data_IF_885962529388
#
_entry.id   IF_885962529388
#
_cell.length_a   1.000
_cell.length_b   1.000
_cell.length_c   1.000
_cell.angle_alpha   90.00
_cell.angle_beta   90.00
_cell.angle_gamma   90.00
#
_symmetry.space_group_name_H-M   'P 1'
#
loop_
_entity.id
_entity.type
_entity.pdbx_description
1 polymer ?
#
# COMPACT_ATOMS: atom_id res chain seq x y z
N UNK A 1 -4.74 -18.70 8.22
CA UNK A 1 -4.50 -19.05 6.54
C UNK A 1 -4.70 -17.46 6.18
N UNK A 2 -3.82 -16.77 6.62
CA UNK A 2 -3.73 -14.98 5.57
C UNK A 2 -3.44 -14.80 4.73
N UNK A 3 -3.06 -15.61 3.95
CA UNK A 3 -2.86 -15.66 2.70
C UNK A 3 -2.79 -14.90 1.20
N UNK A 4 -3.98 -14.14 1.09
CA UNK A 4 -4.08 -13.43 -0.37
C UNK A 4 -4.27 -12.57 0.06
N UNK A 5 -3.83 -11.81 1.27
CA UNK A 5 -4.27 -10.29 1.19
C UNK A 5 -2.66 -9.79 1.72
N UNK A 6 -1.59 -10.50 2.19
CA UNK A 6 -0.16 -9.90 2.16
C UNK A 6 0.62 -11.02 1.02
N UNK A 7 0.25 -11.59 0.57
CA UNK A 7 1.37 -12.30 -0.31
C UNK A 7 1.86 -11.36 -1.38
N UNK A 8 3.04 -11.50 -2.30
CA UNK A 8 3.42 -11.03 -3.61
C UNK A 8 2.58 -11.14 -4.21
N UNK A 9 2.81 -10.26 -5.72
CA UNK A 9 2.02 -10.93 -6.75
C UNK A 9 2.21 -12.04 -7.10
N UNK A 10 1.31 -12.94 -7.61
CA UNK A 10 1.48 -14.08 -8.53
C UNK A 10 2.62 -14.37 -9.50
N UNK A 11 3.02 -15.86 -9.43
CA UNK A 11 3.79 -15.76 -10.19
C UNK A 11 3.30 -16.17 -11.14
N UNK A 12 2.88 -15.49 -12.49
CA UNK A 12 2.48 -15.71 -13.92
C UNK A 12 3.20 -17.35 -14.43
N UNK A 13 4.58 -17.49 -14.53
CA UNK A 13 5.30 -18.72 -15.16
C UNK A 13 5.21 -20.10 -14.32
N UNK A 14 4.62 -19.69 -12.79
CA UNK A 14 4.32 -21.19 -11.81
C UNK A 14 2.53 -21.13 -12.17
N UNK A 15 1.79 -20.25 -11.94
CA UNK A 15 0.45 -20.65 -12.99
C UNK A 15 0.38 -21.16 -14.46
N UNK A 16 1.69 -21.05 -15.41
CA UNK A 16 1.70 -21.54 -16.36
C UNK A 16 2.09 -22.97 -16.37
N UNK A 17 2.84 -23.27 -15.29
CA UNK A 17 3.20 -24.72 -15.29
C UNK A 17 5.00 -24.45 -15.50
N UNK A 18 5.63 -23.35 -15.76
CA UNK A 18 6.98 -23.10 -16.39
C UNK A 18 7.74 -22.58 -15.27
N UNK A 19 7.79 -22.33 -14.31
CA UNK A 19 8.51 -21.53 -13.44
C UNK A 19 9.88 -22.99 -13.17
N UNK A 20 11.03 -21.95 -13.64
CA UNK A 20 12.37 -22.66 -13.57
C UNK A 20 12.73 -22.50 -11.84
N UNK A 21 12.47 -21.34 -10.97
CA UNK A 21 13.08 -20.74 -10.24
C UNK A 21 12.56 -21.47 -8.99
N UNK A 22 11.77 -22.29 -8.38
CA UNK A 22 11.20 -23.03 -7.68
C UNK A 22 11.16 -22.23 -6.39
N UNK A 23 11.71 -22.33 -5.58
CA UNK A 23 11.58 -21.96 -3.99
C UNK A 23 12.44 -20.82 -4.19
N UNK A 24 13.50 -20.29 -5.18
CA UNK A 24 13.66 -19.20 -5.00
C UNK A 24 13.17 -18.07 -5.95
N UNK A 25 11.55 -18.35 -6.19
CA UNK A 25 11.28 -17.96 -6.83
C UNK A 25 10.64 -15.97 -6.03
N UNK A 26 11.10 -15.20 -6.38
CA UNK A 26 10.87 -14.20 -5.64
C UNK A 26 8.92 -13.76 -5.53
N UNK A 27 8.02 -14.26 -6.51
CA UNK A 27 6.63 -14.67 -6.82
C UNK A 27 6.51 -15.71 -5.78
N UNK A 28 4.68 -15.21 -5.37
CA UNK A 28 4.03 -16.07 -4.90
C UNK A 28 3.38 -16.96 -6.07
N UNK A 29 3.33 -18.52 -5.77
CA UNK A 29 3.32 -19.91 -5.86
C UNK A 29 1.86 -20.66 -5.11
N UNK A 30 1.41 -19.67 -4.84
CA UNK A 30 0.11 -20.71 -3.86
C UNK A 30 -1.13 -20.40 -5.19
N UNK A 31 -2.22 -20.62 -4.89
CA UNK A 31 -3.40 -20.54 -5.92
C UNK A 31 -3.89 -19.32 -5.34
N UNK A 32 -3.84 -18.42 -6.79
CA UNK A 32 -4.85 -17.26 -6.43
C UNK A 32 -6.08 -16.79 -6.93
N UNK A 33 -7.11 -17.55 -6.30
CA UNK A 33 -8.42 -17.62 -6.94
C UNK A 33 -9.18 -15.63 -7.69
N UNK A 34 -8.87 -15.22 -7.16
CA UNK A 34 -8.76 -13.67 -7.53
C UNK A 34 -7.72 -12.60 -7.92
N UNK A 35 -7.89 -12.63 -9.20
CA UNK A 35 -7.09 -11.73 -9.70
C UNK A 35 -7.09 -9.97 -9.25
N UNK A 36 -6.56 -9.24 -8.89
CA UNK A 36 -6.17 -8.15 -8.02
C UNK A 36 -6.96 -7.10 -8.48
N UNK A 37 -8.01 -6.48 -8.38
CA UNK A 37 -8.55 -4.99 -8.78
C UNK A 37 -7.54 -4.41 -9.07
N UNK A 38 -7.09 -3.68 -10.50
CA UNK A 38 -6.14 -3.01 -10.69
C UNK A 38 -7.23 -1.53 -10.89
N UNK A 39 -6.39 -0.49 -10.49
CA UNK A 39 -7.00 0.62 -10.04
C UNK A 39 -6.96 1.04 -12.15
N UNK A 40 -7.97 2.00 -12.62
CA UNK A 40 -7.70 2.11 -14.12
C UNK A 40 -6.92 3.82 -13.66
N UNK A 41 -6.78 3.84 -15.35
CA UNK A 41 -5.60 5.04 -15.31
C UNK A 41 -6.48 6.27 -14.86
N UNK A 42 -7.96 6.61 -14.71
CA UNK A 42 -8.12 8.13 -14.09
C UNK A 42 -7.57 7.96 -12.88
N UNK A 43 -8.48 6.43 -12.03
CA UNK A 43 -7.94 6.36 -10.28
C UNK A 43 -6.74 5.72 -10.18
N UNK A 44 -5.71 5.94 -10.88
CA UNK A 44 -4.26 6.03 -10.71
C UNK A 44 -3.67 7.81 -11.00
N UNK A 45 -4.32 8.44 -12.05
CA UNK A 45 -4.16 9.82 -12.23
C UNK A 45 -4.59 10.64 -10.69
N UNK A 46 -5.91 10.28 -10.28
CA UNK A 46 -6.75 10.65 -9.40
C UNK A 46 -5.83 11.08 -8.01
N UNK A 47 -4.97 9.76 -7.06
CA UNK A 47 -4.20 9.30 -6.73
C UNK A 47 -3.07 9.91 -6.68
N UNK A 48 -1.75 10.43 -7.88
CA UNK A 48 -0.97 10.79 -8.13
C UNK A 48 -1.16 12.25 -8.12
N UNK A 49 -2.12 12.45 -7.72
CA UNK A 49 -2.23 14.54 -7.69
C UNK A 49 -2.68 14.81 -6.62
N UNK A 50 -2.74 13.44 -5.57
CA UNK A 50 -2.96 13.67 -3.90
C UNK A 50 -1.73 14.30 -3.47
N UNK A 51 -1.85 15.06 -2.38
CA UNK A 51 -0.25 15.50 -1.58
C UNK A 51 -0.39 13.89 -0.59
N UNK A 52 1.11 13.75 -0.30
CA UNK A 52 1.00 12.57 1.20
C UNK A 52 -0.51 12.38 1.69
N UNK A 53 -0.21 13.54 2.72
CA UNK A 53 -1.07 13.57 3.53
C UNK A 53 -2.67 13.32 3.52
N UNK A 54 -3.20 13.90 1.92
CA UNK A 54 -4.49 13.40 1.62
C UNK A 54 -4.44 12.11 0.72
N UNK A 55 -3.32 11.02 0.71
CA UNK A 55 -3.45 10.23 0.06
C UNK A 55 -3.39 8.83 1.38
N UNK A 56 -2.45 9.63 2.81
CA UNK A 56 -2.82 8.70 3.79
C UNK A 56 -4.18 9.00 4.30
N UNK A 57 -4.68 9.80 4.57
CA UNK A 57 -6.23 10.08 4.79
C UNK A 57 -7.07 9.51 4.25
N UNK A 58 -7.09 9.00 3.35
CA UNK A 58 -8.30 8.67 2.28
C UNK A 58 -7.53 6.79 2.61
N UNK A 59 -6.11 6.60 2.70
CA UNK A 59 -6.08 5.09 2.90
C UNK A 59 -6.09 3.64 3.70
N UNK A 60 -5.84 5.06 5.32
CA UNK A 60 -5.98 4.56 6.16
C UNK A 60 -7.52 4.03 6.86
N UNK A 61 -8.29 4.62 6.42
CA UNK A 61 -9.95 3.98 6.56
C UNK A 61 -9.88 2.52 6.10
N UNK A 62 -9.77 2.66 4.71
CA UNK A 62 -9.53 1.33 3.74
C UNK A 62 -8.47 0.12 4.72
N UNK A 63 -7.62 0.83 4.78
CA UNK A 63 -6.79 -0.10 5.74
C UNK A 63 -6.76 -0.87 6.71
N UNK A 64 -7.43 -0.14 7.85
CA UNK A 64 -8.11 -0.46 9.11
C UNK A 64 -9.46 -1.15 8.54
N UNK A 65 -10.56 -1.04 8.07
CA UNK A 65 -11.59 -1.14 7.65
C UNK A 65 -11.29 -3.13 7.03
N UNK A 66 -9.90 -3.16 6.33
CA UNK A 66 -9.31 -4.40 5.65
C UNK A 66 -8.96 -5.26 6.66
N UNK A 67 -7.94 -5.04 7.32
CA UNK A 67 -7.22 -5.49 8.19
C UNK A 67 -8.71 -6.39 9.52
N UNK A 68 -9.42 -5.36 9.59
CA UNK A 68 -10.80 -6.38 10.26
C UNK A 68 -11.51 -6.62 9.31
N UNK A 69 -11.66 -7.02 8.34
CA UNK A 69 -12.52 -7.83 7.56
C UNK A 69 -11.89 -9.20 6.90
N UNK A 70 -10.10 -9.06 7.22
CA UNK A 70 -10.11 -9.97 6.75
C UNK A 70 -9.13 -11.07 7.67
N UNK A 71 -9.19 -10.51 9.12
CA UNK A 71 -8.75 -10.94 10.48
C UNK A 71 -7.26 -10.72 10.38
N UNK A 72 -6.20 -9.79 9.94
CA UNK A 72 -5.24 -9.01 10.18
C UNK A 72 -5.07 -8.05 11.41
N UNK A 73 -6.03 -7.77 11.35
CA UNK A 73 -6.55 -6.44 12.90
C UNK A 73 -4.94 -6.57 13.53
N UNK A 74 -4.90 -7.71 14.17
CA UNK A 74 -3.91 -7.72 15.68
C UNK A 74 -2.66 -7.66 14.87
N UNK A 75 -2.20 -7.98 13.70
CA UNK A 75 -0.81 -7.82 13.35
C UNK A 75 -0.85 -6.29 12.41
N UNK A 76 -1.46 -6.30 12.18
CA UNK A 76 -1.41 -4.64 11.35
C UNK A 76 -1.47 -3.39 12.16
N UNK A 77 -1.28 -3.46 13.22
CA UNK A 77 -2.06 -2.58 14.33
C UNK A 77 -0.77 -1.72 14.41
N UNK A 78 0.71 -2.36 14.51
CA UNK A 78 1.85 -1.65 14.34
C UNK A 78 1.98 -0.93 13.15
N UNK A 79 1.70 -1.50 11.96
CA UNK A 79 1.69 -0.43 10.81
C UNK A 79 1.07 0.37 10.94
N UNK A 80 -0.40 0.22 11.23
CA UNK A 80 -1.56 1.50 11.05
C UNK A 80 -1.21 2.37 11.98
N UNK A 81 -0.90 2.49 13.23
CA UNK A 81 -0.09 2.89 14.02
C UNK A 81 0.76 4.12 13.71
N UNK A 82 2.17 3.08 12.95
CA UNK A 82 2.77 4.19 12.10
C UNK A 82 2.76 5.36 11.26
N UNK A 83 1.70 4.42 10.14
CA UNK A 83 0.88 5.42 9.41
C UNK A 83 -0.09 6.33 9.74
N UNK A 84 -0.65 6.35 10.64
CA UNK A 84 -0.88 7.43 11.84
C UNK A 84 -0.13 8.75 12.14
N UNK A 85 0.62 7.90 12.64
CA UNK A 85 1.90 9.25 13.24
C UNK A 85 2.24 9.73 11.92
N UNK A 86 2.93 8.85 10.83
CA UNK A 86 3.02 9.37 9.78
C UNK A 86 2.24 10.83 8.79
N UNK A 87 1.32 10.81 9.38
CA UNK A 87 0.00 11.14 8.97
C UNK A 87 0.03 12.74 9.30
N UNK A 88 0.12 12.92 10.79
CA UNK A 88 0.19 13.84 12.07
C UNK A 88 1.33 14.45 11.48
N UNK A 89 2.35 13.59 11.18
CA UNK A 89 3.99 14.42 10.90
C UNK A 89 3.67 15.35 9.79
N UNK A 90 2.84 15.02 8.73
CA UNK A 90 3.20 15.61 6.96
C UNK A 90 1.89 16.64 7.11
N UNK A 91 0.90 16.42 8.11
CA UNK A 91 -0.06 17.33 8.70
C UNK A 91 0.42 18.86 9.17
N UNK A 92 1.54 18.24 10.25
CA UNK A 92 2.01 19.45 10.86
C UNK A 92 2.79 20.50 10.14
N UNK A 93 4.24 19.72 9.29
CA UNK A 93 4.91 20.09 8.22
C UNK A 93 4.19 20.99 6.96
N UNK A 94 3.40 20.42 6.76
CA UNK A 94 2.17 21.22 5.45
C UNK A 94 1.85 22.70 6.18
N UNK A 95 1.03 22.22 7.26
CA UNK A 95 0.96 23.62 8.38
C UNK A 95 1.71 24.60 8.44
N UNK A 96 2.83 24.74 8.92
CA UNK A 96 4.36 25.79 8.81
C UNK A 96 4.85 25.87 7.80
N UNK A 97 4.44 25.20 6.58
CA UNK A 97 5.20 26.30 5.42
C UNK A 97 4.30 26.88 4.75
N UNK A 98 3.65 27.17 5.47
CA UNK A 98 2.14 28.84 5.20
C UNK A 98 3.24 30.29 4.57
N UNK A 99 3.96 30.48 3.54
CA UNK A 99 4.27 31.32 2.68
C UNK A 99 3.70 31.26 1.98
N UNK A 100 2.95 32.32 1.44
CA UNK A 100 2.40 33.17 0.51
C UNK A 100 2.94 33.28 -0.97
N UNK A 101 2.89 32.31 -2.08
CA UNK A 101 3.76 32.53 -3.47
C UNK A 101 3.20 31.64 -4.07
N UNK A 102 2.61 31.54 -5.10
CA UNK A 102 2.62 31.03 -6.35
C UNK A 102 2.86 29.24 -6.71
N UNK A 103 1.90 28.68 -6.18
CA UNK A 103 1.79 27.44 -6.35
C UNK A 103 0.15 27.24 -6.12
N UNK A 104 -0.49 28.24 -7.05
CA UNK A 104 -2.20 28.02 -7.01
C UNK A 104 -2.54 27.12 -8.23
N UNK A 105 -1.99 25.88 -8.28
CA UNK A 105 -3.25 24.94 -8.81
C UNK A 105 -3.59 23.82 -8.14
N UNK A 106 -4.85 24.44 -7.39
CA UNK A 106 -6.04 23.38 -7.34
C UNK A 106 -4.99 22.26 -6.44
N UNK A 107 -5.43 22.71 -4.97
CA UNK A 107 -6.18 21.58 -3.73
C UNK A 107 -7.79 21.76 -4.28
N UNK A 108 -7.84 21.31 -5.33
CA UNK A 108 -9.44 21.02 -5.81
C UNK A 108 -9.94 19.93 -5.04
N UNK A 109 -10.41 20.10 -4.19
CA UNK A 109 -11.26 19.17 -3.54
C UNK A 109 -11.88 18.43 -4.30
N UNK A 110 -11.27 16.98 -4.74
CA UNK A 110 -11.74 16.04 -5.58
C UNK A 110 -13.84 16.33 -5.19
N UNK A 111 -14.21 16.28 -5.99
CA UNK A 111 -15.65 16.00 -5.92
C UNK A 111 -16.29 14.56 -5.03
N UNK A 112 -16.66 14.63 -3.68
CA UNK A 112 -17.00 13.83 -3.28
C UNK A 112 -17.54 12.39 -3.47
N UNK A 113 -18.13 12.48 -4.61
CA UNK A 113 -18.96 11.79 -5.38
C UNK A 113 -17.40 10.43 -6.19
N UNK A 114 -16.30 11.40 -6.34
CA UNK A 114 -15.28 10.75 -7.11
C UNK A 114 -14.59 9.83 -5.89
N UNK A 115 -14.07 10.56 -4.98
CA UNK A 115 -13.83 10.15 -3.50
C UNK A 115 -14.44 8.92 -3.10
N UNK A 116 -15.40 8.76 -3.04
CA UNK A 116 -16.39 7.92 -2.73
C UNK A 116 -16.56 6.31 -3.79
N UNK A 117 -16.52 6.86 -4.94
CA UNK A 117 -15.78 5.53 -5.75
C UNK A 117 -14.58 5.39 -6.32
N UNK A 118 -13.49 5.82 -5.47
CA UNK A 118 -12.07 5.69 -5.40
C UNK A 118 -12.26 4.91 -4.36
N UNK A 119 -12.84 5.20 -3.27
CA UNK A 119 -12.41 4.44 -1.82
C UNK A 119 -13.54 3.29 -1.91
N UNK A 120 -14.34 3.09 -2.85
CA UNK A 120 -14.94 1.77 -3.50
C UNK A 120 -14.45 1.13 -3.94
N UNK A 121 -13.57 1.37 -4.65
CA UNK A 121 -12.24 0.43 -5.54
C UNK A 121 -11.44 -0.01 -4.78
N UNK A 122 -10.54 1.05 -4.22
CA UNK A 122 -10.11 0.74 -2.79
C UNK A 122 -9.99 -0.39 -1.69
N UNK A 123 -11.64 -0.80 -1.17
CA UNK A 123 -11.65 -1.64 -0.78
C UNK A 123 -11.84 -3.10 -1.19
N UNK A 124 -11.84 -3.32 -2.72
CA UNK A 124 -11.82 -4.36 -3.31
C UNK A 124 -10.54 -4.94 -3.39
N UNK A 125 -9.16 -4.02 -3.61
CA UNK A 125 -8.22 -4.34 -3.50
C UNK A 125 -7.46 -4.76 -2.29
N UNK A 126 -6.20 -5.38 -2.11
CA UNK A 126 -5.97 -6.84 -1.09
C UNK A 126 -4.86 -5.77 -0.75
N UNK A 127 -4.48 -5.97 1.12
CA UNK A 127 -4.19 -5.07 1.57
C UNK A 127 -3.01 -4.80 1.77
N UNK A 128 -1.97 -5.25 1.28
CA UNK A 128 -0.63 -5.54 0.64
C UNK A 128 -1.06 -4.53 -0.83
N UNK A 129 -1.90 -4.33 -1.90
CA UNK A 129 -1.57 -3.42 -2.14
C UNK A 129 -1.93 -1.95 -2.05
N UNK A 130 -3.24 -1.90 -1.15
CA UNK A 130 -3.18 -0.72 -0.52
C UNK A 130 -1.94 0.01 0.22
N UNK A 131 -1.53 -0.71 1.39
CA UNK A 131 -0.71 -0.66 2.38
C UNK A 131 0.67 0.54 0.96
N UNK A 132 1.01 -0.73 0.10
CA UNK A 132 2.18 -0.43 -0.72
C UNK A 132 1.98 1.00 -1.86
N UNK A 133 0.82 1.51 -1.51
CA UNK A 133 0.69 2.53 -2.24
C UNK A 133 0.78 3.96 -0.99
N UNK A 134 0.11 3.44 0.28
CA UNK A 134 0.63 4.28 1.44
C UNK A 134 1.66 4.62 1.71
N UNK A 135 2.79 3.24 1.79
CA UNK A 135 4.27 3.20 1.80
C UNK A 135 4.94 4.46 0.61
N UNK A 136 4.61 4.11 -0.61
CA UNK A 136 5.44 4.38 -1.58
C UNK A 136 4.65 6.58 -2.13
N UNK A 137 3.51 6.31 -0.95
CA UNK A 137 3.46 7.87 -1.56
C UNK A 137 2.59 8.02 -2.75
N UNK A 138 1.59 8.91 -3.20
CA UNK A 138 0.95 9.03 -4.90
C UNK A 138 1.72 8.67 -5.78
N UNK A 139 3.08 8.57 -5.82
CA UNK A 139 4.10 8.88 -6.78
C UNK A 139 4.47 7.17 -7.56
N UNK A 140 4.08 6.56 -7.79
CA UNK A 140 4.64 5.52 -8.59
C UNK A 140 3.84 4.55 -9.32
N UNK A 141 3.03 4.36 -10.19
CA UNK A 141 1.98 3.44 -11.14
C UNK A 141 3.08 2.55 -12.28
N UNK A 142 3.97 2.81 -12.13
CA UNK A 142 4.91 1.93 -12.60
C UNK A 142 5.65 0.40 -12.28
N UNK A 143 5.48 -0.12 -12.82
CA UNK A 143 7.03 -1.79 -12.62
C UNK A 143 8.25 -1.21 -13.00
N UNK A 144 9.19 -0.69 -12.37
CA UNK A 144 10.89 -0.78 -12.68
C UNK A 144 11.21 -0.63 -11.16
N UNK A 145 12.61 -1.18 -11.37
CA UNK A 145 13.08 -2.17 -10.44
C UNK A 145 13.47 -1.12 -9.03
N UNK A 146 13.22 -2.33 -7.84
CA UNK A 146 13.74 -2.19 -6.59
C UNK A 146 14.84 -1.69 -5.91
N UNK A 147 15.69 -0.38 -6.77
CA UNK A 147 16.94 -0.45 -6.16
C UNK A 147 16.63 1.54 -6.81
N UNK A 148 17.04 2.25 -5.75
CA UNK A 148 16.95 4.24 -5.93
C UNK A 148 16.21 4.05 -5.07
N UNK A 149 15.62 4.39 -4.21
CA UNK A 149 14.97 4.53 -2.63
C UNK A 149 15.84 4.64 -1.60
N UNK A 150 16.76 4.96 -1.32
CA UNK A 150 17.63 4.76 -0.41
C UNK A 150 18.00 6.22 -0.01
N UNK A 151 17.44 7.16 -0.29
CA UNK A 151 18.84 8.51 -0.40
C UNK A 151 17.56 9.51 0.46
N UNK A 152 16.34 9.39 0.88
CA UNK A 152 15.98 10.27 1.28
C UNK A 152 15.09 9.66 2.64
N UNK A 153 15.36 8.70 3.34
CA UNK A 153 14.02 7.79 4.29
C UNK A 153 14.40 8.26 5.41
N UNK A 154 13.64 9.27 6.34
CA UNK A 154 13.37 9.57 8.01
C UNK A 154 13.41 8.15 8.62
N UNK A 155 13.26 8.26 9.57
CA UNK A 155 13.91 7.39 10.63
C UNK A 155 12.07 6.69 10.67
N UNK A 156 11.08 7.17 10.49
CA UNK A 156 9.45 6.56 10.44
C UNK A 156 9.40 5.54 8.78
N UNK A 157 10.36 5.96 8.15
CA UNK A 157 10.21 4.88 6.72
C UNK A 157 10.81 3.88 7.19
N UNK A 158 12.11 4.04 7.85
CA UNK A 158 12.51 2.22 8.18
C UNK A 158 11.67 1.95 9.26
N UNK A 159 11.39 2.50 9.84
CA UNK A 159 10.45 1.68 10.84
C UNK A 159 9.21 1.53 10.47
N UNK A 160 8.61 1.93 9.33
CA UNK A 160 7.46 1.70 8.73
C UNK A 160 7.46 -0.22 8.00
N UNK A 161 8.43 0.13 6.96
CA UNK A 161 9.13 -0.66 6.42
C UNK A 161 9.63 -2.39 7.60
N UNK A 162 10.19 -1.59 8.57
CA UNK A 162 10.24 -3.03 9.23
C UNK A 162 9.22 -3.94 10.00
N UNK A 163 8.41 -3.17 10.00
CA UNK A 163 6.94 -3.45 10.78
C UNK A 163 6.22 -4.18 10.07
N UNK A 164 6.11 -3.77 8.53
CA UNK A 164 5.71 -4.05 7.75
C UNK A 164 6.68 -5.77 7.07
N UNK A 165 7.64 -5.93 7.32
CA UNK A 165 8.32 -7.03 7.48
C UNK A 165 7.82 -8.18 8.69
N UNK A 166 8.05 -7.53 9.88
CA UNK A 166 7.75 -8.49 11.09
C UNK A 166 5.94 -9.04 10.63
N UNK A 167 5.26 -8.15 10.18
CA UNK A 167 3.79 -8.41 10.03
C UNK A 167 3.74 -9.59 8.98
N UNK A 168 4.24 -9.47 7.74
CA UNK A 168 4.55 -10.88 6.75
C UNK A 168 4.76 -11.65 7.36
N UNK A 169 6.18 -12.01 8.19
CA UNK A 169 6.82 -12.79 8.85
C UNK A 169 5.24 -13.85 10.21
N UNK A 170 4.66 -12.98 10.95
CA UNK A 170 3.90 -13.34 11.50
C UNK A 170 2.30 -14.24 10.93
N UNK A 171 2.65 -13.31 9.50
CA UNK A 171 1.19 -13.98 8.75
C UNK A 171 1.97 -15.03 8.11
N UNK A 172 3.32 -15.13 7.48
CA UNK A 172 3.54 -16.17 6.39
C UNK A 172 2.95 -17.77 7.18
N UNK A 173 2.83 -18.61 6.59
CA UNK A 173 2.76 -20.04 6.88
C UNK A 173 3.67 -20.33 7.26
N UNK A 174 3.97 -21.19 8.50
CA UNK A 174 4.64 -22.04 9.44
C UNK A 174 4.66 -23.16 8.10
N UNK A 175 6.02 -22.69 7.21
CA UNK A 175 6.22 -24.12 6.50
C UNK A 175 6.23 -25.45 7.19
N UNK A 176 4.82 -26.04 6.87
CA UNK A 176 5.03 -27.73 7.57
C UNK A 176 5.97 -28.60 6.76
N UNK A 177 7.26 -28.45 7.68
CA UNK A 177 8.18 -29.38 6.69
C UNK A 177 7.68 -30.91 6.44
N UNK A 178 7.57 -31.12 5.39
CA UNK A 178 7.26 -32.45 4.26
C UNK A 178 8.21 -32.97 3.72
#
# INVERSE_FOLDING_TARGET
MAHPELCRRPCIYFAAGSCANGSACGYCHLSHEHRPSHLDRRHRDMLSNLSETECLALLLPVLRCRAESTGLAAEAVEVLALLEDKTVACAATSAASRAPASRAATAAKLPQHQLSKLSAVLRKMNFSTVLGMALRGATGCENKHEEDLAAMGGSLDQLLLGAVDRMRVRVAPQAVGA
#
